data_IF_024088749375
#
_entry.id   IF_024088749375
#
_cell.length_a   1.000
_cell.length_b   1.000
_cell.length_c   1.000
_cell.angle_alpha   90.00
_cell.angle_beta   90.00
_cell.angle_gamma   90.00
#
_symmetry.space_group_name_H-M   'P 1'
#
loop_
_entity.id
_entity.type
_entity.pdbx_description
1 polymer ?
#
# COMPACT_ATOMS: atom_id res chain seq x y z
N UNK A 1 -38.65 -7.37 -15.22
CA UNK A 1 -37.84 -8.92 -14.94
C UNK A 1 -37.00 -9.48 -15.65
N UNK A 2 -36.19 -8.91 -16.63
CA UNK A 2 -35.27 -8.83 -17.79
C UNK A 2 -34.01 -8.24 -17.44
N UNK A 3 -33.75 -7.28 -16.62
CA UNK A 3 -32.71 -6.56 -15.94
C UNK A 3 -31.31 -7.07 -15.11
N UNK A 4 -31.92 -8.30 -14.10
CA UNK A 4 -31.57 -9.04 -13.49
C UNK A 4 -30.57 -10.43 -13.93
N UNK A 5 -30.94 -10.68 -15.71
CA UNK A 5 -30.73 -11.65 -16.40
C UNK A 5 -29.25 -11.64 -16.82
N UNK A 6 -29.04 -10.36 -17.67
CA UNK A 6 -28.27 -9.64 -18.26
C UNK A 6 -27.10 -9.51 -17.73
N UNK A 7 -27.10 -8.97 -16.26
CA UNK A 7 -26.08 -8.96 -15.05
C UNK A 7 -25.55 -9.98 -14.43
N UNK A 8 -25.62 -10.76 -14.65
CA UNK A 8 -25.10 -12.11 -14.77
C UNK A 8 -24.22 -13.05 -15.34
N UNK A 9 -24.59 -12.75 -16.25
CA UNK A 9 -23.99 -13.56 -17.64
C UNK A 9 -22.95 -13.16 -18.03
N UNK A 10 -22.19 -11.99 -17.79
CA UNK A 10 -21.11 -11.19 -18.52
C UNK A 10 -20.30 -11.34 -17.08
N UNK A 11 -21.19 -11.56 -15.70
CA UNK A 11 -20.31 -11.32 -14.58
C UNK A 11 -19.64 -12.82 -14.67
N UNK A 12 -20.42 -13.87 -14.75
CA UNK A 12 -19.97 -15.58 -14.49
C UNK A 12 -18.52 -16.34 -14.49
N UNK A 13 -17.39 -15.07 -15.43
CA UNK A 13 -16.40 -15.53 -15.89
C UNK A 13 -15.45 -14.66 -15.27
N UNK A 14 -15.61 -13.71 -14.44
CA UNK A 14 -15.19 -12.33 -13.75
C UNK A 14 -14.59 -12.99 -12.70
N UNK A 15 -13.58 -12.52 -12.41
CA UNK A 15 -13.30 -12.13 -11.06
C UNK A 15 -14.34 -11.61 -10.12
N UNK A 16 -14.93 -11.95 -8.93
CA UNK A 16 -15.41 -10.72 -7.76
C UNK A 16 -14.23 -9.94 -7.78
N UNK A 17 -14.99 -8.56 -7.44
CA UNK A 17 -15.07 -6.89 -6.89
C UNK A 17 -13.60 -7.11 -6.27
N UNK A 18 -13.78 -7.92 -5.30
CA UNK A 18 -13.20 -7.88 -4.24
C UNK A 18 -11.60 -8.67 -4.20
N UNK A 19 -11.68 -9.24 -5.43
CA UNK A 19 -10.16 -10.13 -5.94
C UNK A 19 -9.73 -9.10 -6.59
N UNK A 20 -10.06 -8.08 -7.71
CA UNK A 20 -9.72 -7.56 -8.33
C UNK A 20 -9.21 -6.06 -7.34
N UNK A 21 -10.07 -5.86 -6.30
CA UNK A 21 -9.37 -4.79 -5.87
C UNK A 21 -7.95 -5.09 -5.08
N UNK A 22 -8.16 -6.65 -4.64
CA UNK A 22 -6.95 -7.14 -3.89
C UNK A 22 -5.69 -7.06 -4.81
N UNK A 23 -6.19 -7.32 -5.90
CA UNK A 23 -4.91 -7.48 -7.25
C UNK A 23 -4.12 -6.00 -6.98
N UNK A 24 -4.91 -4.96 -7.33
CA UNK A 24 -4.79 -3.69 -7.66
C UNK A 24 -4.06 -2.88 -6.16
N UNK A 25 -4.03 -3.37 -5.20
CA UNK A 25 -3.50 -3.06 -4.02
C UNK A 25 -2.53 -3.96 -4.10
N UNK A 26 -2.42 -5.26 -4.09
CA UNK A 26 -0.84 -6.04 -4.23
C UNK A 26 -0.11 -5.10 -5.54
N UNK A 27 -0.31 -5.10 -6.57
CA UNK A 27 0.27 -4.21 -7.63
C UNK A 27 0.83 -3.07 -6.79
N UNK A 28 -0.11 -1.60 -6.49
CA UNK A 28 0.27 -0.85 -5.89
C UNK A 28 1.76 -0.79 -4.63
N UNK A 29 1.50 -1.57 -4.00
CA UNK A 29 2.19 -1.88 -2.80
C UNK A 29 3.49 -2.61 -3.69
N UNK A 30 3.66 -3.03 -4.61
CA UNK A 30 4.74 -3.79 -4.91
C UNK A 30 4.94 -2.97 -6.14
N UNK A 31 4.68 -2.29 -6.93
CA UNK A 31 5.61 -0.92 -7.85
C UNK A 31 5.29 0.22 -7.51
N UNK A 32 4.57 0.78 -6.75
CA UNK A 32 4.97 2.52 -6.13
C UNK A 32 5.48 2.73 -5.02
N UNK A 33 5.00 1.25 -3.90
CA UNK A 33 5.55 1.53 -2.83
C UNK A 33 6.95 0.91 -2.93
N UNK A 34 7.23 -0.15 -2.99
CA UNK A 34 8.28 -1.10 -3.51
C UNK A 34 9.18 -0.76 -4.28
N UNK A 35 9.13 -0.68 -5.74
CA UNK A 35 9.92 -0.97 -6.86
C UNK A 35 9.93 1.07 -7.14
N UNK A 36 9.38 1.43 -7.04
CA UNK A 36 9.75 2.44 -6.96
C UNK A 36 10.53 3.51 -5.87
N UNK A 37 10.41 3.04 -4.70
CA UNK A 37 11.49 3.49 -3.67
C UNK A 37 12.79 2.87 -3.91
N UNK A 38 13.04 1.92 -4.57
CA UNK A 38 14.40 0.90 -4.62
C UNK A 38 14.95 2.37 -6.33
N UNK A 39 13.93 2.20 -7.17
CA UNK A 39 14.69 2.61 -8.47
C UNK A 39 15.12 4.24 -7.86
N UNK A 40 14.33 4.92 -7.27
CA UNK A 40 14.90 7.01 -6.86
C UNK A 40 14.04 7.14 -5.28
N UNK A 41 14.98 6.50 -4.71
CA UNK A 41 14.90 7.09 -3.15
C UNK A 41 14.49 8.06 -2.62
N UNK A 42 15.03 9.20 -3.43
CA UNK A 42 14.97 10.71 -2.90
C UNK A 42 13.64 11.10 -3.16
N UNK A 43 12.79 11.03 -4.38
CA UNK A 43 11.72 11.06 -4.72
C UNK A 43 10.73 10.03 -3.73
N UNK A 44 10.88 9.27 -3.96
CA UNK A 44 10.53 8.49 -2.94
C UNK A 44 10.39 8.90 -1.73
N UNK A 45 10.95 9.42 -0.96
CA UNK A 45 11.10 9.55 0.37
C UNK A 45 10.32 10.97 0.74
N UNK A 46 10.76 11.82 -0.30
CA UNK A 46 10.00 13.02 -0.62
C UNK A 46 8.64 12.85 -0.49
N UNK A 47 8.30 12.18 -1.23
CA UNK A 47 6.74 11.94 -1.16
C UNK A 47 5.83 10.77 0.06
N UNK A 48 6.66 10.48 0.67
CA UNK A 48 6.98 10.07 2.20
C UNK A 48 6.46 11.25 2.91
N UNK A 49 6.95 12.40 3.10
CA UNK A 49 7.15 13.65 3.48
C UNK A 49 8.61 13.19 4.38
N UNK A 50 9.58 12.61 4.05
CA UNK A 50 10.34 12.37 4.92
C UNK A 50 11.72 13.04 4.00
N UNK A 51 12.06 14.02 3.37
CA UNK A 51 12.92 14.14 2.51
C UNK A 51 14.40 13.92 3.04
N UNK A 52 15.08 12.74 2.68
CA UNK A 52 16.52 12.69 2.62
C UNK A 52 17.96 13.92 2.29
N UNK A 53 17.25 14.42 1.35
CA UNK A 53 18.17 15.32 0.51
C UNK A 53 17.94 16.55 0.88
N UNK A 54 17.71 16.95 2.09
CA UNK A 54 17.32 18.61 2.65
C UNK A 54 18.40 19.77 1.89
N UNK A 55 18.70 20.78 1.68
CA UNK A 55 19.18 21.66 1.40
C UNK A 55 20.43 22.30 2.28
N UNK A 56 19.86 21.56 3.80
CA UNK A 56 20.52 22.52 4.44
C UNK A 56 21.91 21.73 4.91
N UNK A 57 22.74 20.70 4.26
CA UNK A 57 23.85 20.41 4.55
C UNK A 57 24.83 20.15 3.16
N UNK A 58 25.45 20.97 3.09
CA UNK A 58 26.98 21.18 2.28
C UNK A 58 27.55 20.30 3.21
N UNK A 59 27.08 20.17 4.79
CA UNK A 59 28.30 19.11 5.44
C UNK A 59 27.23 17.92 5.94
N UNK A 60 26.98 17.23 5.16
CA UNK A 60 26.36 15.65 5.93
C UNK A 60 27.37 14.90 4.69
N UNK A 61 27.44 14.09 5.57
CA UNK A 61 29.43 13.14 4.83
C UNK A 61 28.53 12.20 4.07
N UNK A 62 29.14 11.97 2.51
CA UNK A 62 28.76 10.93 1.95
C UNK A 62 28.36 9.98 2.34
N UNK A 63 29.06 9.44 3.09
CA UNK A 63 28.66 7.84 3.66
C UNK A 63 27.13 8.18 4.40
N UNK A 64 26.71 9.32 5.37
CA UNK A 64 25.16 8.96 5.74
C UNK A 64 24.40 9.44 4.80
N UNK A 65 24.80 10.05 3.83
CA UNK A 65 23.57 10.42 2.71
C UNK A 65 23.68 8.69 1.99
N UNK A 66 24.62 7.97 1.71
CA UNK A 66 24.66 6.49 1.22
C UNK A 66 23.41 5.99 2.16
N UNK A 67 23.83 6.02 3.62
CA UNK A 67 23.61 4.95 4.75
C UNK A 67 21.87 5.30 4.50
N UNK A 68 21.02 6.83 4.58
CA UNK A 68 20.14 7.14 4.25
C UNK A 68 19.34 7.12 3.10
N UNK A 69 20.13 6.47 2.04
CA UNK A 69 19.66 6.22 0.94
C UNK A 69 19.24 4.32 0.60
N UNK A 70 20.03 3.55 1.65
CA UNK A 70 19.87 2.23 1.51
C UNK A 70 18.91 1.99 2.76
N UNK A 71 18.71 3.20 3.12
CA UNK A 71 17.38 2.51 4.61
C UNK A 71 16.12 2.64 3.63
N UNK A 72 16.28 4.00 2.90
CA UNK A 72 14.55 4.26 2.06
C UNK A 72 14.75 2.63 1.57
N UNK A 73 15.81 2.04 0.69
CA UNK A 73 15.46 1.27 -0.58
C UNK A 73 14.95 -0.25 0.85
N UNK A 74 15.62 -0.33 1.93
CA UNK A 74 15.58 -1.79 2.89
C UNK A 74 13.44 -1.17 3.68
N UNK A 75 13.24 -0.17 3.40
CA UNK A 75 11.89 -0.11 3.55
C UNK A 75 10.97 -0.34 2.38
N UNK A 76 11.67 0.54 0.81
CA UNK A 76 10.90 0.20 -0.34
C UNK A 76 10.97 -1.10 0.12
N UNK A 77 11.74 -2.73 -0.27
CA UNK A 77 12.16 -3.76 -0.30
C UNK A 77 10.67 -4.71 0.92
N UNK A 78 10.44 -4.08 1.84
CA UNK A 78 9.24 -4.69 2.81
C UNK A 78 8.34 -4.18 2.39
N UNK A 79 7.65 -3.13 1.33
CA UNK A 79 6.98 -2.79 0.64
C UNK A 79 6.48 -3.60 -0.20
N UNK A 80 7.50 -3.99 -0.97
CA UNK A 80 7.21 -5.11 -2.18
C UNK A 80 7.05 -6.71 -1.81
N UNK A 81 7.46 -6.65 -0.09
CA UNK A 81 7.48 -8.26 0.28
C UNK A 81 5.67 -8.36 0.38
N UNK A 82 5.69 -7.07 1.42
CA UNK A 82 4.14 -7.02 1.57
C UNK A 82 3.17 -7.25 0.42
N UNK A 83 3.32 -6.17 -0.69
CA UNK A 83 2.62 -6.48 -1.71
C UNK A 83 2.52 -7.81 -2.35
N UNK A 84 4.08 -8.47 -2.66
CA UNK A 84 3.80 -9.82 -2.95
C UNK A 84 2.97 -10.94 -2.03
N UNK A 85 3.14 -10.93 -0.76
CA UNK A 85 2.34 -11.23 0.14
C UNK A 85 0.71 -10.95 -0.51
N UNK A 86 0.27 -10.45 -0.48
CA UNK A 86 -1.12 -9.64 -0.36
C UNK A 86 -1.38 -10.30 -1.74
N UNK A 87 -0.46 -10.51 -3.00
CA UNK A 87 -0.84 -11.24 -4.28
C UNK A 87 -1.00 -12.46 -4.20
N UNK A 88 -0.20 -13.26 -3.07
CA UNK A 88 -0.50 -14.35 -2.98
C UNK A 88 -1.80 -14.75 -2.27
N UNK A 89 -1.90 -14.05 -1.65
CA UNK A 89 -3.01 -13.94 -0.95
C UNK A 89 -4.40 -14.25 -1.43
N UNK A 90 -4.24 -13.12 -2.81
CA UNK A 90 -5.49 -12.50 -3.88
C UNK A 90 -5.28 -13.68 -5.19
N UNK A 91 -4.13 -13.92 -5.19
CA UNK A 91 -4.18 -14.90 -6.69
C UNK A 91 -3.85 -16.52 -6.37
N UNK A 92 -2.71 -16.77 -5.37
CA UNK A 92 -2.50 -17.99 -5.22
C UNK A 92 -3.34 -19.13 -4.40
N UNK A 93 -3.29 -18.87 -3.28
CA UNK A 93 -4.01 -19.59 -2.12
C UNK A 93 -5.74 -19.06 -2.12
N UNK A 94 -5.71 -17.53 -2.59
CA UNK A 94 -6.94 -17.54 -2.43
C UNK A 94 -8.13 -16.69 -1.12
N UNK A 95 -7.27 -17.18 -0.37
CA UNK A 95 -7.75 -16.97 1.05
C UNK A 95 -7.57 -14.94 1.23
N UNK A 96 -9.36 -15.04 0.99
CA UNK A 96 -10.07 -13.78 1.33
C UNK A 96 -9.61 -13.18 2.41
N UNK A 97 -9.66 -14.22 3.73
CA UNK A 97 -9.68 -13.47 5.11
C UNK A 97 -8.15 -13.01 5.83
N UNK A 98 -7.64 -13.97 5.25
CA UNK A 98 -5.89 -13.47 5.65
C UNK A 98 -5.28 -12.58 4.68
N UNK A 99 -6.12 -11.93 3.14
CA UNK A 99 -6.01 -10.75 2.78
C UNK A 99 -6.52 -9.90 3.17
N UNK A 100 -7.56 -10.08 3.64
CA UNK A 100 -8.29 -8.38 4.44
C UNK A 100 -7.76 -8.17 5.54
N UNK A 101 -7.33 -9.09 5.87
CA UNK A 101 -6.60 -8.65 7.47
C UNK A 101 -5.19 -8.44 6.74
N UNK A 102 -4.64 -8.95 5.80
CA UNK A 102 -3.18 -8.42 5.52
C UNK A 102 -3.15 -7.09 4.76
N UNK A 103 -4.09 -6.69 4.35
CA UNK A 103 -4.23 -5.29 3.63
C UNK A 103 -4.81 -4.47 4.76
N UNK A 104 -5.62 -4.78 5.72
CA UNK A 104 -5.91 -3.91 6.99
C UNK A 104 -5.00 -3.51 8.26
N UNK A 105 -3.91 -4.51 7.75
CA UNK A 105 -2.41 -4.81 9.19
C UNK A 105 -1.95 -3.24 8.33
N UNK A 106 -2.14 -3.02 7.40
CA UNK A 106 -1.14 -1.48 6.43
C UNK A 106 -1.99 -0.55 7.59
N UNK A 107 -2.51 -0.29 7.98
CA UNK A 107 -3.34 0.64 9.48
C UNK A 107 -1.51 0.80 10.19
N UNK A 108 -1.46 -0.18 10.69
CA UNK A 108 0.16 -0.06 11.54
C UNK A 108 1.29 0.95 10.93
N UNK A 109 1.54 0.30 9.70
CA UNK A 109 2.22 0.74 9.20
C UNK A 109 2.00 2.38 8.90
N UNK A 110 0.99 2.84 8.53
CA UNK A 110 1.05 4.46 8.03
C UNK A 110 0.81 5.07 9.13
N UNK A 111 0.04 5.02 10.41
CA UNK A 111 0.17 5.24 11.38
C UNK A 111 1.65 5.45 12.18
N UNK A 112 2.21 4.69 11.59
CA UNK A 112 3.56 5.24 12.47
C UNK A 112 4.10 5.89 11.50
N UNK A 113 4.18 5.73 9.99
CA UNK A 113 4.58 7.09 9.06
C UNK A 113 4.02 8.63 9.61
N UNK A 114 2.21 8.41 9.48
CA UNK A 114 1.76 9.78 10.42
C UNK A 114 2.53 9.86 11.68
N UNK A 115 3.47 9.56 12.52
CA UNK A 115 3.93 9.69 13.66
C UNK A 115 5.10 10.14 13.38
N UNK A 116 5.64 9.46 12.49
CA UNK A 116 7.38 9.85 11.94
C UNK A 116 7.01 11.58 10.96
N UNK A 117 6.44 11.35 10.35
CA UNK A 117 6.24 12.59 9.27
C UNK A 117 5.94 14.07 10.60
N UNK A 118 5.00 13.88 11.16
CA UNK A 118 4.57 15.07 12.10
C UNK A 118 5.85 14.91 12.85
N UNK A 119 6.70 14.37 13.44
CA UNK A 119 7.99 14.66 14.26
C UNK A 119 8.84 14.90 13.63
N UNK A 120 9.29 13.92 12.40
CA UNK A 120 10.76 13.85 12.15
C UNK A 120 10.95 14.65 10.68
N UNK A 121 9.29 14.73 9.89
CA UNK A 121 9.16 14.68 8.26
C UNK A 121 8.89 16.47 8.12
N UNK A 122 7.85 16.68 7.13
CA UNK A 122 7.18 17.38 7.14
C UNK A 122 5.93 17.50 7.69
N UNK A 123 5.53 18.35 8.54
CA UNK A 123 4.73 17.94 8.86
C UNK A 123 3.42 18.15 8.38
N UNK A 124 3.14 19.31 7.47
CA UNK A 124 2.31 19.46 6.35
C UNK A 124 2.00 18.82 5.42
N UNK A 125 2.76 17.48 5.48
CA UNK A 125 2.93 16.16 4.72
C UNK A 125 1.95 15.07 5.56
N UNK A 126 1.94 15.22 7.09
CA UNK A 126 1.36 13.96 7.67
C UNK A 126 -0.19 13.94 7.61
N UNK A 127 -1.07 14.58 7.00
CA UNK A 127 -2.44 14.24 7.38
C UNK A 127 -2.65 13.71 5.82
N UNK A 128 -1.85 13.31 5.24
CA UNK A 128 -1.65 12.89 3.84
C UNK A 128 -1.90 11.05 4.39
N UNK A 129 -1.05 10.73 5.33
CA UNK A 129 -0.80 9.45 5.81
C UNK A 129 -2.13 9.68 6.64
N UNK A 130 -3.07 9.81 7.34
CA UNK A 130 -4.29 10.25 7.46
C UNK A 130 -5.20 9.34 7.20
N UNK A 131 -5.38 10.16 5.79
CA UNK A 131 -6.12 9.29 4.87
C UNK A 131 -5.67 7.97 3.78
N UNK A 132 -4.54 7.00 4.10
CA UNK A 132 -3.38 5.89 4.29
C UNK A 132 -4.26 5.33 5.19
N UNK A 133 -4.37 5.62 6.53
CA UNK A 133 -5.05 4.91 7.74
C UNK A 133 -6.66 4.50 7.41
N UNK A 134 -7.23 5.48 6.97
CA UNK A 134 -8.78 5.23 6.33
C UNK A 134 -8.83 4.48 5.28
N UNK A 135 -7.83 4.41 4.09
CA UNK A 135 -8.04 3.73 3.17
C UNK A 135 -7.42 2.45 3.61
N UNK A 136 -6.48 1.75 4.72
CA UNK A 136 -6.15 0.51 5.13
C UNK A 136 -7.32 -0.12 5.57
N UNK A 137 -8.18 1.18 6.43
CA UNK A 137 -9.26 0.25 7.50
C UNK A 137 -10.29 0.35 5.98
N UNK A 138 -10.55 1.30 5.19
CA UNK A 138 -11.61 0.75 4.34
C UNK A 138 -11.59 -0.56 3.40
N UNK A 139 -10.56 -0.66 2.84
CA UNK A 139 -10.29 -1.20 1.72
C UNK A 139 -10.34 -2.79 2.69
N UNK A 140 -9.05 -2.86 3.66
CA UNK A 140 -8.79 -3.87 4.28
C UNK A 140 -10.65 -4.72 4.60
N UNK A 141 -11.46 -4.14 5.75
CA UNK A 141 -12.62 -3.83 6.10
C UNK A 141 -13.51 -4.63 5.09
N UNK A 142 -13.35 -3.77 3.79
CA UNK A 142 -14.27 -4.14 2.86
C UNK A 142 -13.78 -5.22 2.15
N UNK A 143 -12.65 -5.93 1.96
CA UNK A 143 -12.32 -7.45 1.56
C UNK A 143 -12.42 -7.81 2.93
N UNK A 144 -12.52 -7.71 3.94
CA UNK A 144 -12.99 -8.83 5.50
C UNK A 144 -14.53 -8.78 5.43
N UNK A 145 -15.25 -7.94 4.76
CA UNK A 145 -16.88 -7.95 4.73
C UNK A 145 -17.18 -8.82 3.18
N UNK A 146 -16.83 -8.78 2.34
CA UNK A 146 -17.11 -8.93 0.76
C UNK A 146 -16.70 -10.72 0.53
N UNK A 147 -15.51 -11.27 1.31
CA UNK A 147 -14.56 -12.08 1.45
C UNK A 147 -14.98 -12.85 0.14
N UNK A 148 -15.38 -14.31 -0.32
CA UNK A 148 -15.79 -14.70 -1.09
C UNK A 148 -17.19 -14.94 -1.61
N UNK A 149 -18.15 -14.47 -0.83
CA UNK A 149 -19.61 -14.73 -0.63
C UNK A 149 -19.83 -12.89 -1.00
N UNK A 150 -19.02 -12.37 -1.86
CA UNK A 150 -18.98 -11.11 -1.84
C UNK A 150 -20.91 -10.48 -2.49
N UNK A 151 -21.54 -9.62 -1.43
CA UNK A 151 -23.23 -10.01 -1.16
C UNK A 151 -23.25 -9.10 -2.79
N UNK A 152 -22.74 -8.41 -3.64
CA UNK A 152 -22.75 -7.51 -4.59
C UNK A 152 -22.80 -8.17 -5.95
N UNK A 153 -22.16 -9.88 -5.81
CA UNK A 153 -21.38 -10.58 -7.09
C UNK A 153 -22.52 -11.77 -7.43
#
# INVERSE_FOLDING_TARGET
>A
MASRSFGRELFDNLPPPSECLAILVGCAESIMFGLGGLNDQVAWAKSFGVPIDAPKDTQDPAQNQKTKKALVQAIAARNLQNGALILTFACYTRDRTALGIAVGYGVITTLADYIIVKNSGVPELAPGHAIGIMNSLLIGGSLLYWRRDDPWW
#
